data_IF_264444666426
#
_entry.id   IF_264444666426
#
_cell.length_a   1.000
_cell.length_b   1.000
_cell.length_c   1.000
_cell.angle_alpha   90.00
_cell.angle_beta   90.00
_cell.angle_gamma   90.00
#
_symmetry.space_group_name_H-M   'P 1'
#
loop_
_entity.id
_entity.type
_entity.pdbx_description
1 polymer ?
#
# COMPACT_ATOMS: atom_id res chain seq x y z
N UNK A 1 -4.60 9.08 -6.10
CA UNK A 1 -5.52 8.05 -6.46
C UNK A 1 -4.04 7.19 -7.12
N UNK A 2 -3.92 5.57 -6.57
CA UNK A 2 -3.17 4.64 -7.22
C UNK A 2 -4.30 3.66 -7.79
N UNK A 3 -4.33 3.05 -9.13
CA UNK A 3 -4.12 1.56 -9.31
C UNK A 3 -3.75 0.55 -8.52
N UNK A 4 -4.39 -0.43 -8.68
CA UNK A 4 -4.25 -1.55 -6.86
C UNK A 4 -4.78 -2.90 -7.63
N UNK A 5 -4.08 -3.97 -8.14
CA UNK A 5 -4.55 -5.19 -8.59
C UNK A 5 -4.66 -5.94 -7.22
N UNK A 6 -6.07 -6.24 -6.73
CA UNK A 6 -6.44 -6.65 -5.41
C UNK A 6 -7.48 -8.03 -6.34
N UNK A 7 -7.23 -8.93 -5.59
CA UNK A 7 -8.41 -10.54 -5.53
C UNK A 7 -8.69 -10.26 -7.09
N UNK A 8 -8.70 -10.99 -8.13
CA UNK A 8 -8.63 -10.35 -9.58
C UNK A 8 -9.38 -8.92 -10.17
N UNK A 9 -9.55 -8.01 -9.33
CA UNK A 9 -9.98 -6.92 -9.65
C UNK A 9 -8.78 -5.38 -9.39
N UNK A 10 -9.26 -4.79 -10.21
CA UNK A 10 -8.23 -3.90 -10.48
C UNK A 10 -9.35 -2.26 -9.79
N UNK A 11 -8.47 -1.69 -8.49
CA UNK A 11 -9.36 -0.86 -7.72
C UNK A 11 -8.84 0.65 -7.91
N UNK A 12 -9.32 1.74 -7.85
CA UNK A 12 -8.95 3.29 -8.50
C UNK A 12 -8.97 3.18 -6.42
N UNK A 13 -7.76 3.20 -5.49
CA UNK A 13 -7.75 3.52 -4.98
C UNK A 13 -7.45 5.17 -4.19
N UNK A 14 -8.58 5.60 -3.27
CA UNK A 14 -8.09 7.02 -2.96
C UNK A 14 -8.43 7.29 -1.53
N UNK A 15 -8.25 6.42 -0.86
CA UNK A 15 -8.42 5.98 0.75
C UNK A 15 -7.99 5.41 1.23
N UNK A 16 -6.96 5.14 2.24
CA UNK A 16 -6.02 4.06 2.71
C UNK A 16 -7.62 4.12 4.49
N UNK A 17 -7.96 2.39 4.64
CA UNK A 17 -8.44 2.62 5.53
C UNK A 17 -8.42 1.61 6.22
N UNK A 18 -7.86 1.88 7.66
CA UNK A 18 -7.15 0.86 8.65
C UNK A 18 -7.08 1.09 10.36
N UNK A 19 -6.98 0.10 11.28
CA UNK A 19 -7.09 0.91 12.18
C UNK A 19 -5.84 0.93 13.07
N UNK A 20 -5.40 1.89 13.35
CA UNK A 20 -4.06 2.17 14.25
C UNK A 20 -3.87 1.23 15.55
N UNK A 21 -2.52 1.12 15.03
CA UNK A 21 -1.47 -0.18 16.30
C UNK A 21 -2.39 -1.02 16.50
N UNK A 22 -3.55 -1.86 15.90
CA UNK A 22 -3.52 -2.90 15.17
C UNK A 22 -2.64 -4.08 14.68
N UNK A 23 -1.35 -3.41 13.76
CA UNK A 23 -0.30 -3.95 13.40
C UNK A 23 0.75 -2.29 13.60
N UNK A 24 1.50 -2.60 14.24
CA UNK A 24 1.97 -1.21 14.38
C UNK A 24 3.12 -1.22 13.05
N UNK A 25 3.74 -2.88 12.22
CA UNK A 25 4.91 -2.81 11.62
C UNK A 25 4.01 -2.41 9.71
N UNK A 26 2.52 -2.19 10.00
CA UNK A 26 1.94 -1.72 8.58
C UNK A 26 2.03 -0.62 8.82
N UNK A 27 1.32 0.48 9.78
CA UNK A 27 0.72 1.28 9.89
C UNK A 27 1.94 2.40 9.51
N UNK A 28 3.05 2.20 9.72
CA UNK A 28 3.87 3.02 8.74
C UNK A 28 4.32 2.69 7.18
N UNK A 29 4.10 1.68 6.74
CA UNK A 29 3.59 1.43 5.08
C UNK A 29 3.06 1.88 4.59
N UNK A 30 1.78 1.70 5.07
CA UNK A 30 0.59 2.60 4.78
C UNK A 30 0.59 4.56 5.12
N UNK A 31 0.97 4.43 5.72
CA UNK A 31 1.59 5.90 6.20
C UNK A 31 2.36 6.44 5.09
N UNK A 32 3.66 5.57 4.34
CA UNK A 32 4.47 6.10 3.38
C UNK A 32 3.92 5.88 2.17
N UNK A 33 2.65 4.97 2.04
CA UNK A 33 2.32 4.68 0.86
C UNK A 33 1.51 5.75 0.36
N UNK A 34 0.61 6.38 1.43
CA UNK A 34 -0.49 7.45 1.23
C UNK A 34 0.44 8.18 1.10
N UNK A 35 1.62 8.91 1.92
CA UNK A 35 2.04 10.09 1.37
C UNK A 35 2.48 10.05 0.04
N UNK A 36 3.38 8.82 -0.46
CA UNK A 36 3.76 9.02 -1.68
C UNK A 36 2.68 9.10 -2.65
N UNK A 37 1.98 9.04 -2.77
CA UNK A 37 0.26 9.12 -3.87
C UNK A 37 -0.43 9.56 -3.13
N UNK A 38 -0.32 10.79 -2.38
CA UNK A 38 -1.78 11.51 -1.66
C UNK A 38 -2.66 11.38 -1.91
N UNK A 39 -2.89 9.78 -1.10
CA UNK A 39 -4.20 9.24 -0.66
C UNK A 39 -4.80 9.82 1.20
N UNK A 40 -5.48 9.62 1.23
CA UNK A 40 -6.12 9.77 2.08
C UNK A 40 -6.23 8.68 2.97
N UNK A 41 -5.85 8.80 4.61
CA UNK A 41 -5.95 7.73 5.57
C UNK A 41 -7.36 8.14 6.49
N UNK A 42 -8.42 7.03 6.69
CA UNK A 42 -9.51 6.84 7.32
C UNK A 42 -9.01 6.03 8.50
N UNK A 43 -10.15 6.02 9.58
CA UNK A 43 -9.87 4.65 10.42
C UNK A 43 -11.23 3.63 10.47
N UNK A 44 -11.58 2.87 11.15
CA UNK A 44 -12.73 1.64 11.12
C UNK A 44 -14.10 2.09 11.62
N UNK A 45 -13.89 3.41 11.63
CA UNK A 45 -14.95 4.40 12.18
C UNK A 45 -15.85 5.40 10.38
N UNK A 46 -14.82 5.18 9.62
CA UNK A 46 -14.83 6.00 8.39
C UNK A 46 -16.42 5.13 7.84
N UNK A 47 -17.27 6.22 7.39
CA UNK A 47 -18.43 5.91 6.82
C UNK A 47 -17.98 5.26 5.57
N UNK A 48 -17.76 4.22 4.61
CA UNK A 48 -16.90 3.45 3.64
C UNK A 48 -17.88 4.40 2.20
N UNK A 49 -16.79 4.56 1.51
CA UNK A 49 -17.07 5.38 0.02
C UNK A 49 -16.04 4.50 -1.01
N UNK A 50 -16.73 5.13 -2.13
CA UNK A 50 -16.22 4.71 -3.31
C UNK A 50 -14.43 5.34 -3.28
N UNK A 51 -13.45 4.02 -3.98
CA UNK A 51 -11.90 4.12 -3.82
C UNK A 51 -11.42 4.23 -2.38
N UNK A 52 -12.28 3.64 -1.54
CA UNK A 52 -11.76 3.16 -0.04
C UNK A 52 -11.26 1.58 -0.40
N UNK A 53 -9.92 1.59 0.29
CA UNK A 53 -9.38 0.48 0.57
C UNK A 53 -8.95 0.02 1.71
N UNK A 54 -10.09 -0.86 2.31
CA UNK A 54 -10.10 -1.33 3.76
C UNK A 54 -8.95 -2.51 4.25
N UNK A 55 -8.11 -1.57 4.90
CA UNK A 55 -7.11 -2.93 5.06
C UNK A 55 -6.87 -3.74 6.83
N UNK A 56 -7.31 -4.97 7.00
CA UNK A 56 -6.94 -5.28 8.07
C UNK A 56 -8.55 -5.13 9.05
N UNK A 57 -9.00 -4.35 8.95
CA UNK A 57 -10.88 -4.23 9.48
C UNK A 57 -11.88 -4.03 8.70
N UNK A 58 -12.99 -3.86 9.44
CA UNK A 58 -14.27 -4.27 8.96
C UNK A 58 -15.10 -2.78 8.89
N UNK A 59 -15.93 -2.00 8.30
CA UNK A 59 -16.58 -0.88 8.79
C UNK A 59 -17.64 -1.37 10.36
N UNK A 60 -17.32 -0.17 11.05
CA UNK A 60 -18.09 -1.39 12.23
C UNK A 60 -19.58 -0.87 12.02
N UNK A 61 -19.73 0.19 11.22
CA UNK A 61 -21.32 0.30 10.56
C UNK A 61 -21.75 -0.56 9.56
N UNK A 62 -21.22 -1.43 8.75
CA UNK A 62 -21.61 -2.15 7.51
C UNK A 62 -21.14 -1.35 6.45
N UNK A 63 -21.25 -2.01 5.49
CA UNK A 63 -20.73 -1.40 4.41
C UNK A 63 -21.90 -0.19 3.96
N UNK A 64 -23.22 0.03 4.28
CA UNK A 64 -24.05 0.28 3.65
C UNK A 64 -24.65 0.26 2.61
N UNK A 65 -24.14 1.56 1.35
CA UNK A 65 -24.96 1.44 -0.18
C UNK A 65 -23.44 1.63 -0.65
N UNK A 66 -22.46 1.03 -0.27
CA UNK A 66 -20.80 1.09 -0.62
C UNK A 66 -20.97 0.07 -2.00
N UNK A 67 -20.67 0.72 -3.20
CA UNK A 67 -20.52 -0.15 -4.45
C UNK A 67 -19.44 -1.29 -4.00
N UNK A 68 -19.49 -2.37 -3.99
CA UNK A 68 -18.16 -3.63 -3.98
C UNK A 68 -17.79 -3.49 -4.78
N UNK A 69 -17.37 -2.92 -6.44
CA UNK A 69 -17.17 -3.15 -7.24
C UNK A 69 -15.90 -1.79 -7.28
N UNK A 70 -16.02 -0.55 -6.64
CA UNK A 70 -15.94 0.27 -5.92
C UNK A 70 -14.90 0.37 -4.62
N UNK A 71 -14.92 -0.55 -4.00
CA UNK A 71 -14.58 -0.46 -2.63
C UNK A 71 -13.27 -1.68 -2.42
N UNK A 72 -11.87 -1.51 -2.50
CA UNK A 72 -11.42 -3.17 -1.65
C UNK A 72 -11.65 -3.67 -0.21
N UNK A 73 -11.53 -4.14 -0.06
CA UNK A 73 -11.33 -4.96 1.74
C UNK A 73 -10.57 -6.05 1.68
N UNK A 74 -9.33 -6.07 2.23
CA UNK A 74 -8.52 -7.11 2.88
C UNK A 74 -9.17 -7.35 4.07
N UNK A 75 -9.14 -8.30 4.27
CA UNK A 75 -9.38 -9.24 5.80
C UNK A 75 -8.07 -8.98 6.44
N UNK A 76 -8.39 -9.54 7.80
CA UNK A 76 -7.23 -9.28 9.05
C UNK A 76 -5.93 -10.28 8.33
N UNK A 77 -6.48 -11.35 8.06
CA UNK A 77 -5.52 -12.57 7.28
C UNK A 77 -4.74 -12.13 5.88
N UNK A 78 -5.57 -11.42 5.23
CA UNK A 78 -5.16 -11.00 3.80
C UNK A 78 -4.46 -9.29 3.65
N UNK A 79 -4.55 -8.89 4.92
CA UNK A 79 -3.77 -7.47 5.26
C UNK A 79 -2.33 -7.42 4.76
N UNK A 80 -1.78 -8.68 5.49
CA UNK A 80 -0.03 -8.87 4.91
C UNK A 80 0.20 -9.01 3.10
N UNK A 81 -0.59 -9.50 2.37
CA UNK A 81 -1.04 -9.37 1.32
C UNK A 81 -1.29 -8.04 0.23
N UNK A 82 -2.23 -7.21 1.38
CA UNK A 82 -2.38 -5.98 0.76
C UNK A 82 -1.48 -5.59 0.66
N UNK A 83 -1.04 -5.03 1.73
CA UNK A 83 0.10 -4.06 1.95
C UNK A 83 1.81 -4.75 1.29
N UNK A 84 1.66 -5.90 0.65
CA UNK A 84 3.02 -6.25 -0.15
C UNK A 84 2.40 -5.83 -1.46
N UNK A 85 1.10 -5.63 -2.09
CA UNK A 85 0.52 -5.34 -3.09
C UNK A 85 1.20 -3.33 -3.57
N UNK A 86 0.61 -2.54 -2.17
CA UNK A 86 1.05 -1.47 -1.70
C UNK A 86 2.42 -0.91 -1.81
N UNK A 87 3.10 -1.70 -1.23
CA UNK A 87 4.67 -1.80 -1.66
C UNK A 87 5.27 -1.68 -2.71
N UNK A 88 5.07 -2.57 -3.09
CA UNK A 88 5.00 -3.21 -4.52
C UNK A 88 4.59 -1.66 -5.83
N UNK A 89 3.53 -1.79 -5.43
CA UNK A 89 2.84 -0.41 -6.44
C UNK A 89 3.51 1.03 -5.76
N UNK A 90 4.09 1.45 -4.38
CA UNK A 90 5.06 2.26 -4.53
C UNK A 90 6.52 2.32 -4.86
N UNK A 91 7.01 0.90 -4.60
CA UNK A 91 8.14 0.93 -5.53
C UNK A 91 8.39 0.64 -7.08
N UNK A 92 7.37 1.01 -7.88
CA UNK A 92 7.29 0.86 -9.28
C UNK A 92 6.94 2.80 -9.31
N UNK A 93 6.29 3.34 -8.66
CA UNK A 93 6.30 4.95 -8.76
C UNK A 93 7.40 5.27 -8.19
N UNK A 94 7.75 4.65 -7.27
CA UNK A 94 8.88 6.01 -6.80
C UNK A 94 10.26 5.68 -8.28
N UNK A 95 10.51 7.31 -8.45
CA UNK A 95 11.32 7.95 -9.38
C UNK A 95 12.53 6.50 -9.31
N UNK A 96 13.00 5.34 -9.63
CA UNK A 96 14.31 4.53 -9.82
C UNK A 96 15.85 5.47 -9.30
N UNK A 97 16.07 5.16 -7.72
CA UNK A 97 17.00 5.96 -7.19
C UNK A 97 18.60 5.50 -8.67
N UNK A 98 19.27 6.80 -8.84
CA UNK A 98 20.17 5.79 -9.87
C UNK A 98 20.90 4.32 -9.02
N UNK A 99 20.74 4.07 -10.35
CA UNK A 99 21.39 2.53 -9.87
C UNK A 99 23.18 2.46 -9.66
N UNK A 100 23.81 3.03 -8.57
CA UNK A 100 25.13 3.31 -8.19
C UNK A 100 25.72 2.05 -9.00
N UNK A 101 25.99 1.69 -9.71
CA UNK A 101 26.89 0.75 -10.24
C UNK A 101 27.98 0.43 -9.37
N UNK A 102 27.88 -0.90 -8.71
CA UNK A 102 29.35 -1.14 -7.59
C UNK A 102 30.57 -1.09 -8.39
N UNK A 103 30.86 0.07 -8.36
CA UNK A 103 32.58 0.54 -9.05
C UNK A 103 33.11 -1.10 -8.13
N UNK A 104 33.05 -2.07 -9.33
CA UNK A 104 34.46 -3.25 -9.09
C UNK A 104 35.80 -2.35 -8.53
N UNK A 105 36.10 -2.65 -7.24
CA UNK A 105 37.49 -2.25 -7.36
C UNK A 105 38.76 -3.31 -8.03
N UNK A 106 39.33 -2.66 -9.33
CA UNK A 106 40.26 -3.17 -10.04
C UNK A 106 41.14 -3.66 -9.24
N UNK A 107 41.36 -4.75 -8.42
CA UNK A 107 42.54 -5.13 -8.09
C UNK A 107 43.87 -4.58 -9.11
N UNK A 108 44.32 -3.99 -9.07
CA UNK A 108 45.83 -3.85 -10.13
C UNK A 108 46.90 -4.20 -9.35
N UNK A 109 46.99 -5.66 -9.88
CA UNK A 109 48.41 -6.80 -9.49
C UNK A 109 49.70 -6.02 -10.02
N UNK A 110 50.40 -5.48 -9.11
CA UNK A 110 51.52 -4.82 -9.53
C UNK A 110 52.70 -6.30 -9.50
N UNK A 111 53.31 -6.13 -10.55
CA UNK A 111 55.11 -7.31 -11.04
C UNK A 111 55.62 -6.42 -10.62
N UNK A 112 56.62 -6.62 -9.50
CA UNK A 112 57.77 -6.82 -9.49
C UNK A 112 59.08 -7.78 -9.28
#
# INVERSE_FOLDING_TARGET
>A
MIQVHWQDQLLDVRRLVFRRGFAPAFDAVLDRVAGLFHLDVADDRAEPLPGDFWIGCHPRGGWGNADPNLTGWASIIDAPAAVSVLRRTAARAAPSAPQTVPHTPTLAVAFG
#
